data_IF_535633542584
#
_entry.id   IF_535633542584
#
_cell.length_a   1.000
_cell.length_b   1.000
_cell.length_c   1.000
_cell.angle_alpha   90.00
_cell.angle_beta   90.00
_cell.angle_gamma   90.00
#
_symmetry.space_group_name_H-M   'P 1'
#
loop_
_entity.id
_entity.type
_entity.pdbx_description
1 polymer ?
#
# COMPACT_ATOMS: atom_id res chain seq x y z
N UNK A 1 -13.84 -17.77 -1.48
CA UNK A 1 -13.55 -17.33 -2.85
C UNK A 1 -14.26 -17.52 -4.02
N UNK A 2 -14.28 -16.26 -4.62
CA UNK A 2 -14.90 -17.08 -5.93
C UNK A 2 -14.81 -17.94 -6.90
N UNK A 3 -15.78 -19.15 -7.65
CA UNK A 3 -15.25 -19.99 -8.47
C UNK A 3 -14.36 -19.15 -9.29
N UNK A 4 -14.42 -18.02 -10.44
CA UNK A 4 -13.73 -17.46 -11.02
C UNK A 4 -12.35 -17.12 -10.71
N UNK A 5 -12.01 -17.08 -9.54
CA UNK A 5 -11.08 -16.39 -9.28
C UNK A 5 -9.79 -17.38 -9.45
N UNK A 6 -10.33 -19.11 -9.29
CA UNK A 6 -8.49 -20.15 -9.81
C UNK A 6 -8.44 -19.82 -11.56
N UNK A 7 -10.07 -19.86 -11.77
CA UNK A 7 -10.14 -19.96 -13.09
C UNK A 7 -9.33 -18.83 -13.62
N UNK A 8 -8.68 -17.72 -13.39
CA UNK A 8 -8.26 -16.40 -13.90
C UNK A 8 -7.10 -16.64 -13.83
N UNK A 9 -6.55 -17.02 -12.35
CA UNK A 9 -5.13 -17.76 -12.41
C UNK A 9 -4.32 -18.68 -13.37
N UNK A 10 -5.55 -19.95 -13.82
CA UNK A 10 -4.89 -20.38 -14.42
C UNK A 10 -4.61 -19.95 -15.71
N UNK A 11 -5.51 -18.61 -15.97
CA UNK A 11 -5.67 -18.08 -17.67
C UNK A 11 -4.02 -17.09 -17.37
N UNK A 12 -3.76 -16.51 -16.88
CA UNK A 12 -2.78 -15.60 -15.78
C UNK A 12 -3.04 -14.48 -16.41
N UNK A 13 -4.49 -14.28 -16.03
CA UNK A 13 -5.32 -13.04 -16.37
C UNK A 13 -5.33 -12.40 -14.46
N UNK A 14 -4.19 -12.61 -13.60
CA UNK A 14 -4.08 -11.60 -12.74
C UNK A 14 -3.92 -10.43 -12.66
N UNK A 15 -4.87 -9.68 -12.60
CA UNK A 15 -4.53 -8.28 -12.69
C UNK A 15 -4.18 -7.85 -11.12
N UNK A 16 -2.64 -7.76 -11.28
CA UNK A 16 -1.46 -7.91 -10.37
C UNK A 16 -2.33 -6.45 -9.24
N UNK A 17 -2.63 -5.68 -9.53
CA UNK A 17 -3.14 -4.86 -8.89
C UNK A 17 -4.38 -4.58 -8.04
N UNK A 18 -5.02 -5.97 -8.48
CA UNK A 18 -6.33 -5.71 -7.81
C UNK A 18 -6.38 -6.92 -6.25
N UNK A 19 -4.92 -7.31 -5.88
CA UNK A 19 -4.82 -7.89 -4.91
C UNK A 19 -5.09 -6.82 -3.64
N UNK A 20 -5.52 -6.67 -2.73
CA UNK A 20 -5.92 -5.74 -1.36
C UNK A 20 -6.49 -4.39 -1.61
N UNK A 21 -7.10 -4.07 -3.04
CA UNK A 21 -7.17 -2.74 -3.34
C UNK A 21 -8.65 -2.25 -2.22
N UNK A 22 -9.18 -3.25 -1.97
CA UNK A 22 -10.50 -2.89 -0.91
C UNK A 22 -9.50 -2.84 0.73
N UNK A 23 -8.55 -3.36 0.87
CA UNK A 23 -8.33 -3.55 2.13
C UNK A 23 -6.46 -2.46 2.10
N UNK A 24 -6.76 -1.58 1.30
CA UNK A 24 -5.88 -0.32 1.34
C UNK A 24 -6.33 0.68 1.93
N UNK A 25 -5.76 1.06 3.18
CA UNK A 25 -5.85 1.78 4.30
C UNK A 25 -5.66 3.65 3.53
N UNK A 26 -4.52 3.23 2.38
CA UNK A 26 -4.90 4.73 1.65
C UNK A 26 -4.68 4.62 0.27
N UNK A 27 -5.24 6.04 -0.47
CA UNK A 27 -5.99 5.87 -1.57
C UNK A 27 -4.27 5.94 -2.50
N UNK A 28 -4.20 5.85 -3.85
CA UNK A 28 -3.01 6.05 -4.27
C UNK A 28 -2.47 7.36 -4.56
N UNK A 29 -2.95 8.29 -4.33
CA UNK A 29 -2.01 9.60 -4.07
C UNK A 29 -1.61 9.32 -2.42
N UNK A 30 -2.19 8.96 -1.30
CA UNK A 30 -1.83 9.08 -0.47
C UNK A 30 -0.31 8.13 -0.15
N UNK A 31 -0.85 6.92 -0.76
CA UNK A 31 0.66 5.74 -1.11
C UNK A 31 1.71 6.39 -1.80
N UNK A 32 1.96 7.75 -2.58
CA UNK A 32 2.93 8.11 -3.24
C UNK A 32 3.91 9.25 -1.90
N UNK A 33 3.01 9.78 -1.14
CA UNK A 33 3.32 10.38 0.40
C UNK A 33 4.15 9.31 0.75
N UNK A 34 3.80 8.23 1.38
CA UNK A 34 4.05 7.41 2.38
C UNK A 34 5.94 6.94 1.50
N UNK A 35 5.70 6.57 0.18
CA UNK A 35 6.44 6.09 -0.82
C UNK A 35 7.96 6.98 -0.92
N UNK A 36 7.39 8.19 -0.60
CA UNK A 36 8.56 9.37 -0.63
C UNK A 36 8.77 9.61 0.79
N UNK A 37 8.08 8.92 1.62
CA UNK A 37 9.00 9.36 2.71
C UNK A 37 9.79 8.38 3.13
N UNK A 38 9.20 7.18 2.92
CA UNK A 38 9.88 5.60 3.15
C UNK A 38 11.46 5.83 2.20
N UNK A 39 11.21 6.45 1.11
CA UNK A 39 12.86 6.70 0.45
C UNK A 39 13.78 7.83 0.76
N UNK A 40 13.05 8.89 1.90
CA UNK A 40 13.78 9.77 2.68
C UNK A 40 14.47 8.75 3.41
N UNK A 41 13.65 7.82 4.37
CA UNK A 41 14.57 7.26 5.63
C UNK A 41 15.55 6.29 5.36
N UNK A 42 15.03 5.89 3.93
CA UNK A 42 16.27 4.79 3.98
C UNK A 42 17.78 5.16 3.44
N UNK A 43 17.62 6.85 2.47
CA UNK A 43 18.88 7.56 2.30
C UNK A 43 18.95 7.86 3.72
N UNK A 44 18.67 7.96 4.50
CA UNK A 44 19.11 8.85 5.98
C UNK A 44 19.94 7.45 6.83
N UNK A 45 19.36 6.15 5.98
CA UNK A 45 20.53 4.88 6.63
C UNK A 45 19.64 3.96 7.87
N UNK A 46 17.92 4.58 7.86
CA UNK A 46 17.13 4.09 9.27
C UNK A 46 16.26 3.50 7.69
N UNK A 47 16.13 2.11 7.45
CA UNK A 47 15.17 1.35 7.71
C UNK A 47 13.90 1.30 8.78
N UNK A 48 12.94 2.30 8.40
CA UNK A 48 11.88 2.00 9.31
C UNK A 48 10.81 0.94 9.39
N UNK A 49 10.74 0.88 10.94
CA UNK A 49 9.98 -0.13 10.96
C UNK A 49 8.89 -0.74 10.30
N UNK A 50 7.83 -1.65 10.18
CA UNK A 50 6.34 -1.43 9.77
C UNK A 50 5.86 -1.22 10.65
N UNK A 51 5.79 -1.04 12.42
CA UNK A 51 5.31 -0.30 13.18
C UNK A 51 4.95 1.72 12.69
N UNK A 52 6.25 1.75 12.66
CA UNK A 52 6.61 3.53 11.75
C UNK A 52 6.05 3.65 10.94
N UNK A 53 6.30 2.68 9.66
CA UNK A 53 5.24 3.03 8.48
C UNK A 53 4.07 2.97 8.58
N UNK A 54 3.38 1.94 9.76
CA UNK A 54 1.81 2.20 9.99
C UNK A 54 1.43 3.12 10.49
N UNK A 55 2.35 3.84 11.80
CA UNK A 55 1.98 5.37 11.85
C UNK A 55 2.37 6.27 11.11
N UNK A 56 2.89 6.29 10.18
CA UNK A 56 3.11 7.41 9.21
C UNK A 56 2.00 7.23 8.61
N UNK A 57 1.46 6.35 8.06
CA UNK A 57 0.58 6.05 7.07
C UNK A 57 -1.06 6.46 8.13
N UNK A 58 -1.00 6.29 9.38
CA UNK A 58 -2.05 6.71 9.99
C UNK A 58 -1.99 8.31 9.92
N UNK A 59 -0.76 9.32 10.22
CA UNK A 59 -0.76 10.31 10.03
C UNK A 59 -0.66 11.11 8.96
N UNK A 60 -0.55 10.39 7.41
CA UNK A 60 -1.28 11.20 6.71
C UNK A 60 -2.76 10.98 5.98
N UNK A 61 -3.05 9.43 6.77
CA UNK A 61 -4.50 9.68 6.80
C UNK A 61 -5.72 10.42 7.21
N UNK A 62 -4.44 11.28 8.54
CA UNK A 62 -5.61 12.08 9.29
C UNK A 62 -4.86 13.69 9.02
N UNK A 63 -3.83 14.02 8.53
CA UNK A 63 -3.76 15.22 7.53
C UNK A 63 -4.67 15.21 6.46
N UNK A 64 -4.59 14.66 5.77
CA UNK A 64 -6.02 14.41 4.37
C UNK A 64 -6.78 14.09 4.66
N UNK A 65 -7.93 13.56 6.00
CA UNK A 65 -8.47 13.96 6.32
C UNK A 65 -9.60 15.10 6.65
N UNK A 66 -9.08 16.43 5.93
CA UNK A 66 -10.08 17.46 5.81
C UNK A 66 -10.24 18.27 4.30
#
# INVERSE_FOLDING_TARGET
LPRTTLSNRFRGTHSPRTAHITQQLLSPDQEVFLTAWFRREEKSGSAPSGEEVRRQAHRILLESGN
#
